data_IF_405830605963
#
_entry.id   IF_405830605963
#
_cell.length_a   1.000
_cell.length_b   1.000
_cell.length_c   1.000
_cell.angle_alpha   90.00
_cell.angle_beta   90.00
_cell.angle_gamma   90.00
#
_symmetry.space_group_name_H-M   'P 1'
#
loop_
_entity.id
_entity.type
_entity.pdbx_description
1 polymer ?
#
# COMPACT_ATOMS: atom_id res chain seq x y z
N UNK A 1 -12.87 -1.76 10.18
CA UNK A 1 -10.84 -2.03 9.42
C UNK A 1 -11.01 -2.55 8.30
N UNK A 2 -10.88 -3.96 8.39
CA UNK A 2 -10.37 -4.92 6.93
C UNK A 2 -10.80 -4.20 5.58
N UNK A 3 -12.26 -4.01 5.70
CA UNK A 3 -13.05 -4.02 4.52
C UNK A 3 -12.59 -2.25 4.20
N UNK A 4 -12.47 -1.62 4.78
CA UNK A 4 -12.28 0.35 4.82
C UNK A 4 -10.70 0.23 4.62
N UNK A 5 -9.95 -0.53 4.77
CA UNK A 5 -8.31 -0.44 4.63
C UNK A 5 -8.19 -0.83 2.73
N UNK A 6 -8.85 -1.95 2.73
CA UNK A 6 -8.79 -2.58 1.24
C UNK A 6 -9.66 -1.67 0.83
N UNK A 7 -10.66 -0.91 1.00
CA UNK A 7 -11.32 0.14 -0.01
C UNK A 7 -10.36 1.07 -0.25
N UNK A 8 -9.67 1.89 0.99
CA UNK A 8 -8.59 2.75 0.76
C UNK A 8 -7.38 2.35 -0.13
N UNK A 9 -6.91 1.44 -0.09
CA UNK A 9 -5.47 0.48 -0.99
C UNK A 9 -6.48 0.93 -2.38
N UNK A 10 -7.48 -0.08 -2.69
CA UNK A 10 -8.09 0.05 -3.95
C UNK A 10 -8.31 1.47 -4.92
N UNK A 11 -9.07 2.52 -3.77
CA UNK A 11 -9.15 3.90 -4.33
C UNK A 11 -8.21 4.80 -4.37
N UNK A 12 -6.65 4.51 -3.95
CA UNK A 12 -5.88 5.58 -3.86
C UNK A 12 -5.04 5.28 -4.88
N UNK A 13 -5.16 6.47 -5.80
CA UNK A 13 -4.59 6.90 -6.60
C UNK A 13 -3.26 7.56 -6.94
N UNK A 14 -3.09 8.82 -6.02
CA UNK A 14 -2.39 9.73 -5.58
C UNK A 14 -1.35 9.23 -5.05
N UNK A 15 -0.36 9.26 -6.02
CA UNK A 15 0.99 8.44 -5.56
C UNK A 15 1.68 9.17 -4.44
N UNK A 16 1.68 10.95 -4.71
CA UNK A 16 2.34 11.72 -3.09
C UNK A 16 1.56 10.80 -1.72
N UNK A 17 0.59 10.42 -2.08
CA UNK A 17 -0.37 10.02 -0.53
C UNK A 17 0.45 8.67 -0.34
N UNK A 18 0.36 7.99 -1.22
CA UNK A 18 0.71 6.58 -1.58
C UNK A 18 2.28 6.63 -0.41
N UNK A 19 2.83 7.35 -1.23
CA UNK A 19 4.35 7.77 -0.78
C UNK A 19 4.50 7.58 0.61
N UNK A 20 3.65 9.13 1.34
CA UNK A 20 3.76 9.51 2.45
C UNK A 20 3.26 8.35 3.42
N UNK A 21 2.25 7.43 2.79
CA UNK A 21 1.83 6.30 3.69
C UNK A 21 2.67 5.54 3.97
N UNK A 22 3.75 5.16 3.23
CA UNK A 22 4.43 3.84 3.09
C UNK A 22 6.07 4.88 4.38
N UNK A 23 6.26 5.65 3.51
CA UNK A 23 7.76 6.38 4.70
C UNK A 23 7.42 6.69 6.05
N UNK A 24 6.21 6.48 7.06
CA UNK A 24 5.63 6.51 8.33
C UNK A 24 5.01 5.08 8.40
N UNK A 25 5.42 4.15 7.90
CA UNK A 25 5.19 2.68 8.53
C UNK A 25 6.69 2.25 8.91
N UNK A 26 6.58 1.18 10.32
CA UNK A 26 7.43 0.63 10.47
C UNK A 26 7.18 -0.86 9.62
N UNK A 27 8.54 -2.12 10.20
CA UNK A 27 8.26 -2.87 8.87
C UNK A 27 7.03 -3.90 9.58
N UNK A 28 6.86 -3.85 10.83
CA UNK A 28 5.40 -4.74 11.07
C UNK A 28 4.31 -3.77 10.48
N UNK A 29 4.07 -2.57 10.60
CA UNK A 29 2.62 -2.06 9.53
C UNK A 29 3.35 -2.49 7.97
N UNK A 30 4.09 -2.60 7.61
CA UNK A 30 3.97 -2.67 6.40
C UNK A 30 4.44 -3.82 6.13
N UNK A 31 4.20 -4.90 6.89
CA UNK A 31 4.08 -6.38 6.62
C UNK A 31 2.49 -6.29 6.69
N UNK A 32 1.79 -6.23 7.31
CA UNK A 32 0.58 -5.77 7.89
C UNK A 32 -0.01 -5.43 6.53
N UNK A 33 0.66 -4.80 5.73
CA UNK A 33 -0.08 -3.86 4.76
C UNK A 33 -0.10 -4.52 3.87
N UNK A 34 1.20 -4.88 2.78
CA UNK A 34 1.21 -6.64 2.36
C UNK A 34 0.76 -7.66 2.44
N UNK A 35 0.12 -7.99 3.43
CA UNK A 35 -1.29 -9.11 4.01
C UNK A 35 -2.82 -8.58 3.59
N UNK A 36 -2.97 -7.31 3.44
CA UNK A 36 -3.97 -6.36 2.88
C UNK A 36 -3.89 -6.77 1.53
N UNK A 37 -2.93 -6.19 1.08
CA UNK A 37 -2.68 -5.88 -0.75
C UNK A 37 -3.11 -7.05 -1.16
N UNK A 38 -2.47 -8.60 -0.30
CA UNK A 38 -3.01 -9.49 -1.43
C UNK A 38 -4.12 -9.68 -1.41
N UNK A 39 -5.26 -9.23 -0.91
CA UNK A 39 -6.59 -9.38 -0.74
C UNK A 39 -7.36 -8.50 -1.61
N UNK A 40 -6.29 -7.54 -2.53
CA UNK A 40 -7.14 -6.54 -3.48
C UNK A 40 -6.60 -7.21 -5.46
N UNK A 41 -6.90 -6.32 -6.09
CA UNK A 41 -6.53 -6.84 -7.29
C UNK A 41 -5.40 -6.48 -7.51
N UNK A 42 -4.91 -7.40 -8.39
CA UNK A 42 -3.16 -6.90 -9.26
C UNK A 42 -2.98 -5.77 -9.43
N UNK A 43 -3.49 -5.15 -10.04
CA UNK A 43 -3.35 -3.56 -10.63
C UNK A 43 -3.21 -2.61 -9.27
N UNK A 44 -4.07 -2.98 -8.36
CA UNK A 44 -4.18 -2.16 -6.56
C UNK A 44 -2.63 -2.44 -6.39
N UNK A 45 -2.52 -4.24 -6.17
CA UNK A 45 -1.06 -4.90 -5.85
C UNK A 45 0.16 -4.13 -6.84
N UNK A 46 0.15 -4.36 -7.41
CA UNK A 46 1.10 -3.62 -8.26
C UNK A 46 1.08 -2.28 -8.36
N UNK A 47 0.43 -1.34 -7.91
CA UNK A 47 0.66 0.00 -7.85
C UNK A 47 1.52 0.40 -6.69
N UNK A 48 0.79 -0.10 -5.52
CA UNK A 48 1.64 -0.01 -4.43
C UNK A 48 2.83 -0.93 -4.06
N UNK A 49 3.00 -1.65 -4.79
CA UNK A 49 4.29 -2.29 -4.59
C UNK A 49 5.35 -1.72 -5.25
N UNK A 50 5.38 -0.93 -6.95
CA UNK A 50 5.90 0.09 -7.65
C UNK A 50 6.26 1.17 -6.41
N UNK A 51 5.51 1.88 -5.90
CA UNK A 51 5.85 2.86 -4.80
C UNK A 51 6.44 2.48 -3.95
N UNK A 52 6.36 0.86 -2.92
CA UNK A 52 7.52 0.57 -1.92
C UNK A 52 8.90 0.36 -3.00
N UNK A 53 9.00 -0.10 -4.00
CA UNK A 53 10.14 -0.03 -4.72
C UNK A 53 10.95 1.08 -5.10
N UNK A 54 10.24 1.67 -4.98
CA UNK A 54 10.31 3.71 -5.12
C UNK A 54 11.22 3.96 -4.40
N UNK A 55 11.10 3.48 -3.09
CA UNK A 55 11.31 4.48 -1.68
C UNK A 55 12.69 3.22 -1.42
N UNK A 56 13.06 2.21 -1.46
CA UNK A 56 14.03 1.79 -1.33
C UNK A 56 15.66 2.02 -2.40
N UNK A 57 16.53 2.63 -1.47
CA UNK A 57 17.38 2.69 -2.72
C UNK A 57 18.25 1.87 -3.70
#
# INVERSE_FOLDING_TARGET
>A
MRYELVHFLQHTNDEQLMLAFMKNMDGKSLSTLFHYLSLTDDITKKRWLTIYENLIP
#
